data_IF_256557719196
#
_entry.id   IF_256557719196
#
_cell.length_a   1.000
_cell.length_b   1.000
_cell.length_c   1.000
_cell.angle_alpha   90.00
_cell.angle_beta   90.00
_cell.angle_gamma   90.00
#
_symmetry.space_group_name_H-M   'P 1'
#
loop_
_entity.id
_entity.type
_entity.pdbx_description
1 polymer ?
#
# COMPACT_ATOMS: atom_id res chain seq x y z
N UNK A 1 8.11 21.24 7.42
CA UNK A 1 7.76 21.86 6.80
C UNK A 1 6.10 20.15 6.62
N UNK A 2 4.80 20.22 6.57
CA UNK A 2 3.98 19.32 6.88
C UNK A 2 4.00 18.80 4.74
N UNK A 3 3.89 17.30 4.77
CA UNK A 3 4.18 16.50 3.42
C UNK A 3 3.06 15.78 3.07
N UNK A 4 2.07 15.83 1.19
CA UNK A 4 1.61 14.88 1.43
C UNK A 4 2.43 13.83 0.63
N UNK A 5 1.41 12.11 1.30
CA UNK A 5 2.47 11.24 1.18
C UNK A 5 0.85 10.47 1.20
N UNK A 6 1.80 9.60 0.06
CA UNK A 6 0.51 8.28 -0.32
C UNK A 6 1.37 6.97 -0.03
N UNK A 7 0.84 6.54 0.99
CA UNK A 7 1.49 4.71 1.04
C UNK A 7 0.40 3.55 0.90
N UNK A 8 1.08 3.05 -0.71
CA UNK A 8 0.54 1.85 -1.64
C UNK A 8 0.83 0.76 -0.19
N UNK A 9 0.02 -0.34 -0.10
CA UNK A 9 -0.12 -1.30 1.03
C UNK A 9 -0.08 -1.29 2.44
N UNK A 10 -0.64 -0.01 2.58
CA UNK A 10 -1.19 0.49 3.93
C UNK A 10 -1.80 -0.20 5.14
N UNK A 11 -2.23 -1.58 4.65
CA UNK A 11 -3.17 -2.71 5.65
C UNK A 11 -1.53 -3.49 5.98
N UNK A 12 -0.71 -3.67 5.58
CA UNK A 12 0.48 -4.59 5.44
C UNK A 12 1.39 -4.44 6.99
N UNK A 13 2.22 -4.90 6.65
CA UNK A 13 3.00 -5.04 8.62
C UNK A 13 3.89 -3.86 8.29
N UNK A 14 4.40 -3.23 7.05
CA UNK A 14 5.17 -1.89 6.94
C UNK A 14 4.71 -0.63 6.67
N UNK A 15 3.19 -0.49 5.99
CA UNK A 15 2.52 0.05 5.41
C UNK A 15 1.78 0.73 6.56
N UNK A 16 1.15 0.50 7.14
CA UNK A 16 -0.16 0.55 8.58
C UNK A 16 1.35 1.29 9.48
N UNK A 17 2.45 0.62 9.84
CA UNK A 17 2.73 1.58 10.89
C UNK A 17 4.00 2.84 10.28
N UNK A 18 4.22 2.74 9.07
CA UNK A 18 5.05 3.76 8.32
C UNK A 18 4.00 5.01 8.43
N UNK A 19 2.00 5.05 7.82
CA UNK A 19 1.42 5.61 7.78
C UNK A 19 1.09 6.36 9.16
N UNK A 20 0.98 5.44 10.47
CA UNK A 20 1.36 5.98 11.81
C UNK A 20 2.08 6.88 12.06
N UNK A 21 3.32 6.66 11.83
CA UNK A 21 4.44 7.56 12.01
C UNK A 21 4.43 8.90 11.25
N UNK A 22 4.16 8.75 9.78
CA UNK A 22 4.24 10.18 9.14
C UNK A 22 3.11 10.65 9.45
N UNK A 23 1.24 10.54 9.70
CA UNK A 23 0.58 11.20 10.26
C UNK A 23 1.16 11.66 11.75
N UNK A 24 1.90 10.98 12.65
CA UNK A 24 2.15 11.82 13.81
C UNK A 24 3.51 13.08 13.56
N UNK A 25 4.10 12.89 12.73
CA UNK A 25 4.86 13.98 12.04
C UNK A 25 4.36 15.16 11.62
N UNK A 26 2.80 14.95 11.15
CA UNK A 26 2.21 16.14 11.11
C UNK A 26 2.27 16.02 9.47
N UNK A 27 2.02 15.19 8.68
CA UNK A 27 2.31 14.77 7.31
C UNK A 27 0.82 14.14 6.59
N UNK A 28 -0.03 15.07 5.87
CA UNK A 28 -1.00 14.39 5.24
C UNK A 28 -1.38 12.53 4.67
N UNK A 29 -1.86 11.94 5.01
CA UNK A 29 -1.41 10.37 4.89
C UNK A 29 -2.63 9.69 3.91
N UNK A 30 -2.64 9.61 3.02
CA UNK A 30 -3.66 8.82 2.33
C UNK A 30 -3.19 7.60 2.11
N UNK A 31 -3.69 5.91 2.91
CA UNK A 31 -3.37 5.10 2.58
C UNK A 31 -4.23 4.32 1.33
N UNK A 32 -4.06 3.39 0.50
CA UNK A 32 -4.61 2.82 -0.56
C UNK A 32 -3.80 1.18 -0.41
N UNK A 33 -4.70 0.38 -0.69
CA UNK A 33 -4.92 -1.00 -0.41
C UNK A 33 -6.24 -1.92 -0.86
N UNK A 34 -5.82 -3.07 -1.42
CA UNK A 34 -7.27 -3.94 -1.82
C UNK A 34 -7.34 -5.06 -0.66
N UNK A 35 -6.81 -5.06 0.77
CA UNK A 35 -6.99 -6.03 1.49
C UNK A 35 -6.90 -7.17 1.42
N UNK A 36 -6.22 -7.28 0.25
CA UNK A 36 -6.05 -9.03 -0.84
C UNK A 36 -5.06 -9.33 0.53
N UNK A 37 -4.56 -9.10 1.70
CA UNK A 37 -3.42 -9.84 2.50
C UNK A 37 -4.70 -10.60 3.66
N UNK A 38 -5.89 -9.89 3.72
CA UNK A 38 -6.77 -10.82 4.74
C UNK A 38 -7.28 -11.92 3.82
N UNK A 39 -7.34 -12.03 2.36
CA UNK A 39 -8.04 -12.94 1.49
C UNK A 39 -6.86 -13.98 1.57
N UNK A 40 -5.39 -13.63 1.46
CA UNK A 40 -4.06 -14.58 1.58
C UNK A 40 -4.51 -15.35 3.07
N UNK A 41 -4.66 -14.85 4.08
CA UNK A 41 -4.51 -15.19 5.23
C UNK A 41 -5.74 -16.11 5.52
N UNK A 42 -6.98 -16.09 5.04
CA UNK A 42 -7.85 -16.79 5.17
C UNK A 42 -7.62 -18.15 4.25
N UNK A 43 -7.09 -17.78 2.80
CA UNK A 43 -6.98 -18.97 2.01
C UNK A 43 -5.71 -19.92 2.43
N UNK A 44 -4.97 -19.43 3.78
CA UNK A 44 -3.67 -20.19 3.93
C UNK A 44 -4.35 -20.50 5.64
N UNK A 45 -5.21 -20.76 5.97
CA UNK A 45 -6.28 -20.81 7.28
C UNK A 45 -4.85 -19.86 8.46
N UNK A 46 -4.50 -19.28 8.15
CA UNK A 46 -3.57 -18.49 9.07
C UNK A 46 -4.32 -17.16 9.37
N UNK A 47 -3.80 -17.13 11.11
CA UNK A 47 -4.50 -15.75 11.96
C UNK A 47 -3.01 -15.23 12.76
N UNK A 48 -3.52 -13.85 12.16
CA UNK A 48 -2.05 -13.06 13.20
C UNK A 48 -1.95 -13.49 14.50
N UNK A 49 -0.54 -13.42 15.28
CA UNK A 49 -0.69 -13.73 16.74
C UNK A 49 -1.32 -12.55 17.71
N UNK A 50 -1.76 -11.52 17.06
CA UNK A 50 -2.47 -10.19 17.47
C UNK A 50 -3.29 -9.73 16.68
N UNK A 51 -4.60 -10.23 17.13
CA UNK A 51 -6.28 -9.53 15.98
C UNK A 51 -5.75 -8.56 16.09
N UNK A 52 -6.06 -8.26 14.09
CA UNK A 52 -6.03 -7.57 13.73
C UNK A 52 -7.42 -6.49 13.22
N UNK A 53 -7.54 -5.64 13.55
CA UNK A 53 -9.31 -4.83 13.46
C UNK A 53 -8.98 -4.49 11.64
N UNK A 54 -10.40 -4.51 11.13
CA UNK A 54 -10.50 -3.84 10.01
C UNK A 54 -10.10 -2.49 9.76
N UNK A 55 -9.66 -1.43 8.86
CA UNK A 55 -8.68 -0.55 8.98
C UNK A 55 -9.63 0.68 9.12
N UNK A 56 -11.29 0.23 8.70
CA UNK A 56 -11.94 1.44 8.90
C UNK A 56 -11.75 1.86 11.03
N UNK A 57 -12.03 0.76 11.42
CA UNK A 57 -11.75 0.53 13.01
C UNK A 57 -10.15 0.85 13.56
N UNK A 58 -9.43 0.93 12.54
CA UNK A 58 -7.86 1.36 13.08
C UNK A 58 -7.82 3.02 13.15
N UNK A 59 -7.98 2.95 11.66
CA UNK A 59 -8.27 4.89 11.31
C UNK A 59 -8.72 5.47 12.52
N UNK A 60 -10.40 5.08 12.63
CA UNK A 60 -11.29 5.36 13.57
C UNK A 60 -10.26 5.66 15.37
N UNK A 61 -10.03 4.90 15.77
CA UNK A 61 -9.26 4.82 17.07
C UNK A 61 -7.70 5.95 16.99
N UNK A 62 -6.99 5.85 15.99
CA UNK A 62 -6.11 6.83 15.20
C UNK A 62 -6.36 8.35 15.84
N UNK A 63 -7.50 8.70 15.02
CA UNK A 63 -8.31 9.55 15.13
C UNK A 63 -8.58 10.43 16.32
N UNK A 64 -9.38 9.21 17.17
CA UNK A 64 -10.01 9.35 18.84
C UNK A 64 -8.26 9.91 19.46
N UNK A 65 -7.60 9.03 19.35
CA UNK A 65 -5.93 9.19 20.10
C UNK A 65 -5.47 10.05 20.05
N UNK A 66 -5.24 10.62 18.81
CA UNK A 66 -4.40 11.95 18.25
C UNK A 66 -4.95 13.08 18.00
N UNK A 67 -6.30 13.24 17.11
CA UNK A 67 -7.20 14.23 16.56
C UNK A 67 -6.28 14.10 15.52
N UNK A 68 -5.64 12.93 14.70
CA UNK A 68 -5.17 13.19 13.45
C UNK A 68 -6.02 12.22 12.59
N UNK A 69 -5.83 12.81 11.10
CA UNK A 69 -6.48 11.94 10.22
C UNK A 69 -6.01 11.09 9.24
N UNK A 70 -6.39 10.12 9.22
CA UNK A 70 -5.68 9.12 7.72
C UNK A 70 -6.42 8.80 6.79
N UNK A 71 -6.44 9.07 6.05
CA UNK A 71 -7.50 8.59 4.91
C UNK A 71 -7.23 7.29 3.83
N UNK A 72 -8.76 6.52 3.97
CA UNK A 72 -8.25 5.20 3.41
C UNK A 72 -9.12 5.60 1.66
N UNK A 73 -8.38 4.68 0.79
CA UNK A 73 -8.78 4.53 -0.62
C UNK A 73 -8.86 2.62 -1.27
N UNK A 74 -10.15 2.05 -0.67
CA UNK A 74 -9.39 0.76 -1.18
C UNK A 74 -9.87 0.82 -2.82
N UNK A 75 -8.54 0.18 -3.08
CA UNK A 75 -8.75 -0.36 -4.69
C UNK A 75 -7.31 -1.07 -5.01
N UNK A 76 -7.22 -1.71 -5.66
CA UNK A 76 -6.12 -2.52 -6.66
C UNK A 76 -5.18 -1.62 -7.27
N UNK A 77 -4.31 -1.35 -6.85
CA UNK A 77 -2.95 -0.51 -7.66
C UNK A 77 -2.57 -1.56 -9.06
N UNK A 78 -2.60 -2.67 -8.97
CA UNK A 78 -2.43 -3.42 -10.14
C UNK A 78 -3.12 -3.37 -10.84
N UNK A 79 -4.66 -3.55 -10.70
CA UNK A 79 -5.78 -3.19 -11.43
C UNK A 79 -6.17 -1.75 -11.99
N UNK A 80 -6.54 -1.08 -11.01
CA UNK A 80 -6.79 0.03 -10.80
C UNK A 80 -6.40 1.17 -11.46
N UNK A 81 -5.95 1.31 -12.05
CA UNK A 81 -4.51 2.55 -13.32
C UNK A 81 -5.27 3.65 -13.02
N UNK A 82 -6.73 3.94 -13.66
CA UNK A 82 -7.11 5.14 -13.76
C UNK A 82 -7.35 5.75 -12.10
N UNK A 83 -8.01 4.99 -11.51
CA UNK A 83 -7.84 5.28 -9.82
C UNK A 83 -7.07 5.84 -9.79
N UNK A 84 -5.75 5.66 -9.56
CA UNK A 84 -4.47 5.29 -8.82
C UNK A 84 -4.33 6.96 -9.64
N UNK A 85 -4.23 7.08 -11.43
CA UNK A 85 -3.90 8.36 -11.73
C UNK A 85 -4.65 9.79 -11.15
N UNK A 86 -6.22 9.45 -11.01
CA UNK A 86 -6.86 10.19 -10.48
C UNK A 86 -6.57 10.82 -9.13
N UNK A 87 -6.02 9.91 -8.35
CA UNK A 87 -6.03 10.30 -6.69
C UNK A 87 -4.34 10.74 -6.76
N UNK A 88 -3.45 10.46 -7.72
CA UNK A 88 -2.63 11.40 -7.78
C UNK A 88 -2.47 13.00 -8.44
N UNK A 89 -3.22 13.16 -9.53
CA UNK A 89 -3.54 14.40 -10.16
C UNK A 89 -4.51 15.34 -8.88
N UNK A 90 -5.67 14.64 -8.19
CA UNK A 90 -6.16 15.47 -7.23
C UNK A 90 -5.43 15.92 -6.20
N UNK A 91 -4.71 14.90 -5.58
CA UNK A 91 -4.10 15.09 -3.92
C UNK A 91 -2.77 15.22 -4.00
N UNK A 92 -1.98 15.25 -5.70
CA UNK A 92 -0.80 15.81 -5.48
C UNK A 92 0.15 15.73 -4.63
N UNK A 93 0.67 13.82 -4.32
CA UNK A 93 1.66 13.98 -3.65
C UNK A 93 2.83 14.19 -3.39
N UNK A 94 3.95 14.97 -2.37
CA UNK A 94 5.30 15.48 -2.39
C UNK A 94 5.76 13.70 -2.31
N UNK A 95 5.10 12.77 -2.06
CA UNK A 95 5.90 11.60 -1.69
C UNK A 95 4.82 10.45 -1.86
N UNK A 96 5.55 8.95 -2.74
CA UNK A 96 4.68 7.81 -2.93
C UNK A 96 5.51 6.60 -2.22
N UNK A 97 5.01 6.15 -1.36
CA UNK A 97 5.82 4.98 -0.41
C UNK A 97 4.84 3.60 -0.77
N UNK A 98 5.81 2.84 -1.73
CA UNK A 98 4.77 1.55 -2.50
C UNK A 98 5.59 0.51 -1.37
N UNK A 99 4.50 -0.13 -0.74
CA UNK A 99 4.17 -1.12 -0.52
C UNK A 99 3.73 -2.46 -0.83
N UNK A 100 2.81 -2.15 -1.87
CA UNK A 100 1.44 -2.98 -2.55
C UNK A 100 2.20 -4.50 -3.21
N UNK A 101 3.26 -5.18 -2.74
CA UNK A 101 3.28 -6.27 -3.40
C UNK A 101 2.85 -7.31 -2.37
N UNK A 102 2.86 -8.52 -2.80
CA UNK A 102 3.27 -9.91 -2.61
C UNK A 102 4.80 -10.66 -3.07
N UNK A 103 4.98 -10.64 -1.20
CA UNK A 103 5.66 -10.41 -0.81
C UNK A 103 6.66 -11.88 -0.26
N UNK A 104 5.41 -13.10 -0.05
CA UNK A 104 5.97 -14.22 0.47
C UNK A 104 5.93 -15.47 -0.66
N UNK A 105 7.36 -15.51 -0.94
CA UNK A 105 7.74 -16.98 -1.41
C UNK A 105 6.80 -17.69 -1.15
N UNK A 106 6.67 -18.26 -0.27
CA UNK A 106 6.35 -19.56 0.54
C UNK A 106 4.18 -19.28 -0.13
N UNK A 107 3.77 -19.02 -0.65
CA UNK A 107 2.60 -18.53 -1.22
C UNK A 107 2.53 -18.43 -2.53
N UNK A 108 3.60 -17.68 -3.45
CA UNK A 108 4.34 -17.86 -4.35
C UNK A 108 4.26 -19.01 -4.98
N UNK A 109 4.79 -19.86 -4.54
CA UNK A 109 5.28 -21.31 -4.87
C UNK A 109 4.05 -22.22 -5.00
N UNK A 110 3.34 -22.12 -3.84
CA UNK A 110 1.59 -23.22 -3.89
C UNK A 110 1.52 -23.59 -4.94
N UNK A 111 1.26 -23.01 -5.82
CA UNK A 111 0.70 -23.22 -7.30
C UNK A 111 0.80 -22.30 -8.46
N UNK A 112 0.58 -22.84 -10.10
CA UNK A 112 0.74 -21.82 -11.04
C UNK A 112 0.23 -20.63 -10.76
N UNK A 113 -1.28 -20.64 -10.54
CA UNK A 113 -1.91 -19.65 -10.07
C UNK A 113 -1.73 -18.91 -8.58
N UNK A 114 -0.69 -19.23 -7.86
CA UNK A 114 -0.16 -18.42 -7.14
C UNK A 114 1.09 -17.65 -7.98
N UNK A 115 2.12 -18.17 -8.37
CA UNK A 115 3.22 -17.85 -9.17
C UNK A 115 2.46 -16.75 -10.14
N UNK A 116 1.70 -17.34 -11.22
CA UNK A 116 0.99 -15.72 -11.82
C UNK A 116 0.50 -14.51 -11.01
N UNK A 117 -0.13 -15.08 -10.12
CA UNK A 117 -0.82 -13.53 -9.22
C UNK A 117 0.15 -12.99 -9.10
N UNK A 118 1.38 -13.56 -8.50
CA UNK A 118 2.57 -12.79 -7.73
C UNK A 118 3.50 -11.88 -8.88
N UNK A 119 3.51 -12.15 -9.93
CA UNK A 119 4.03 -11.46 -11.49
C UNK A 119 3.14 -10.53 -11.93
N UNK A 120 2.07 -10.71 -11.46
CA UNK A 120 1.02 -10.02 -12.20
C UNK A 120 1.22 -8.50 -11.26
N UNK A 121 0.31 -9.23 -9.86
CA UNK A 121 0.37 -7.80 -9.22
C UNK A 121 1.51 -6.91 -9.33
N UNK A 122 2.87 -8.14 -8.48
CA UNK A 122 4.35 -6.86 -8.09
C UNK A 122 4.48 -6.08 -9.60
N UNK A 123 4.50 -6.47 -10.87
CA UNK A 123 5.45 -5.84 -12.05
C UNK A 123 3.69 -4.86 -12.03
N UNK A 124 2.60 -5.57 -12.50
CA UNK A 124 1.61 -4.40 -12.70
C UNK A 124 1.34 -3.24 -11.86
N UNK A 125 1.72 -3.45 -10.82
CA UNK A 125 1.87 -2.31 -9.76
C UNK A 125 3.04 -1.10 -9.45
N UNK A 126 3.73 -2.09 -9.82
CA UNK A 126 5.18 -1.08 -9.56
C UNK A 126 4.80 -0.21 -11.38
N UNK A 127 4.40 -0.90 -12.35
CA UNK A 127 4.40 -0.02 -13.36
C UNK A 127 3.40 0.63 -13.82
N UNK A 128 2.20 0.44 -13.12
CA UNK A 128 1.01 1.44 -12.72
C UNK A 128 1.59 2.70 -11.80
N UNK A 129 1.97 2.64 -10.99
CA UNK A 129 2.37 4.21 -10.28
C UNK A 129 3.67 4.31 -10.55
N UNK A 130 4.92 4.00 -12.14
CA UNK A 130 5.53 4.58 -12.80
C UNK A 130 4.71 5.59 -13.45
N UNK A 131 3.95 4.80 -14.45
CA UNK A 131 3.47 5.60 -15.46
C UNK A 131 1.91 6.40 -14.87
N UNK A 132 1.95 6.18 -13.75
CA UNK A 132 0.43 7.32 -13.49
C UNK A 132 1.50 8.39 -12.65
N UNK A 133 2.30 8.23 -12.11
CA UNK A 133 3.25 9.15 -12.25
C UNK A 133 4.28 10.32 -13.09
N UNK A 134 4.12 9.76 -13.53
CA UNK A 134 4.92 10.07 -15.30
C UNK A 134 3.54 10.86 -16.14
N UNK A 135 2.55 10.03 -16.16
CA UNK A 135 1.39 10.64 -16.76
C UNK A 135 0.68 12.21 -16.09
N UNK A 136 0.67 11.70 -14.30
CA UNK A 136 -0.08 13.14 -13.89
C UNK A 136 0.70 14.49 -13.79
N UNK A 137 1.89 14.49 -14.52
CA UNK A 137 2.95 15.47 -14.50
C UNK A 137 3.38 15.84 -12.84
N UNK A 138 2.86 15.74 -11.76
CA UNK A 138 3.30 15.84 -10.41
C UNK A 138 5.02 15.00 -9.79
N UNK A 139 5.48 16.18 -9.69
CA UNK A 139 6.87 15.77 -9.38
C UNK A 139 6.80 15.26 -7.91
N UNK A 140 7.09 13.89 -7.25
CA UNK A 140 6.69 13.53 -6.25
C UNK A 140 7.56 12.07 -6.08
N UNK A 141 8.17 12.14 -5.31
CA UNK A 141 9.52 11.43 -4.75
C UNK A 141 8.62 10.06 -4.73
N UNK A 142 9.44 8.73 -5.22
CA UNK A 142 9.05 7.37 -5.29
C UNK A 142 9.97 7.23 -4.25
N UNK A 143 9.27 6.16 -3.04
CA UNK A 143 10.03 5.35 -2.51
C UNK A 143 9.20 4.33 -2.72
N UNK A 144 10.00 3.15 -3.28
CA UNK A 144 10.24 1.41 -3.51
C UNK A 144 10.30 0.58 -2.54
N UNK A 145 10.05 -0.19 -2.00
CA UNK A 145 10.67 -1.25 -1.12
C UNK A 145 11.29 -2.58 -2.07
N UNK A 146 12.57 -2.76 -2.38
CA UNK A 146 12.83 -3.95 -2.86
C UNK A 146 13.05 -4.91 -2.34
N UNK A 147 14.00 -6.15 -2.78
CA UNK A 147 14.29 -7.19 -2.00
C UNK A 147 15.99 -7.58 -1.62
N UNK A 148 16.37 -7.74 -1.09
CA UNK A 148 17.90 -8.32 -0.60
C UNK A 148 17.78 -9.62 -1.51
N UNK A 149 16.70 -10.63 -2.16
CA UNK A 149 17.49 -11.54 -2.91
C UNK A 149 17.39 -10.87 -4.58
N UNK A 150 17.82 -9.95 -4.61
CA UNK A 150 18.54 -9.78 -5.98
C UNK A 150 20.06 -9.50 -5.94
N UNK A 151 20.58 -9.90 -5.11
CA UNK A 151 22.25 -10.04 -4.31
C UNK A 151 22.20 -11.34 -4.96
N UNK A 152 21.68 -12.45 -4.18
CA UNK A 152 21.79 -13.59 -4.52
C UNK A 152 21.88 -14.22 -2.59
#
# INVERSE_FOLDING_TARGET
>A
MSKKVVVLGGDGFCGWPTSLHLSEQGHEVVIVDNLSRRNIDNELEASSLTPISAMGNRIKAWREVTGREIRFCNFDVAVNYHRLLTLIKEFRPDAIIHFAEQRAAPYSMKSSRHKRYTVDNNIGATNNVLAAVVESQVDCHIIHLGTMGVYG
#
